data_IF_576778039735
#
_entry.id   IF_576778039735
#
_cell.length_a   1.000
_cell.length_b   1.000
_cell.length_c   1.000
_cell.angle_alpha   90.00
_cell.angle_beta   90.00
_cell.angle_gamma   90.00
#
_symmetry.space_group_name_H-M   'P 1'
#
loop_
_entity.id
_entity.type
_entity.pdbx_description
1 polymer ?
#
# COMPACT_ATOMS: atom_id res chain seq x y z
N UNK A 1 37.77 21.70 -1.36
CA UNK A 1 37.67 22.81 -2.04
C UNK A 1 37.93 22.56 -3.37
N UNK A 2 37.10 23.15 -4.45
CA UNK A 2 37.16 24.56 -5.06
C UNK A 2 35.66 25.08 -5.24
N UNK A 3 35.55 25.94 -5.22
CA UNK A 3 34.22 27.37 -5.48
C UNK A 3 33.56 27.10 -6.98
N UNK A 4 32.17 27.16 -7.11
CA UNK A 4 31.74 28.01 -8.35
C UNK A 4 30.60 28.78 -7.63
N UNK A 5 30.66 30.21 -7.75
CA UNK A 5 29.62 31.31 -7.51
C UNK A 5 28.85 31.81 -9.09
N UNK A 6 27.86 31.11 -8.62
CA UNK A 6 27.16 31.39 -10.19
C UNK A 6 25.69 32.97 -9.57
N UNK A 7 26.38 34.05 -9.98
CA UNK A 7 25.61 35.23 -9.66
C UNK A 7 24.50 35.62 -10.92
N UNK A 8 23.33 35.24 -10.13
CA UNK A 8 22.00 35.41 -10.95
C UNK A 8 21.32 36.59 -10.53
N UNK A 9 21.29 38.09 -11.56
CA UNK A 9 20.98 39.14 -11.74
C UNK A 9 19.71 39.53 -11.52
N UNK A 10 19.51 40.13 -10.60
CA UNK A 10 18.22 41.72 -10.04
C UNK A 10 17.24 41.60 -11.15
N UNK A 11 16.05 41.50 -11.67
CA UNK A 11 15.65 42.46 -12.74
C UNK A 11 13.99 42.35 -11.92
N UNK A 12 14.04 43.77 -11.28
CA UNK A 12 13.19 44.67 -11.15
C UNK A 12 12.18 44.99 -12.39
N UNK A 13 11.16 44.50 -12.29
CA UNK A 13 10.24 45.30 -13.57
C UNK A 13 9.12 46.35 -12.56
N UNK A 14 8.94 47.73 -13.04
CA UNK A 14 7.93 48.71 -12.44
C UNK A 14 7.17 48.21 -13.16
N UNK A 15 5.71 48.15 -12.33
CA UNK A 15 4.42 48.29 -13.32
C UNK A 15 3.74 49.65 -12.85
N UNK A 16 3.87 50.51 -13.45
CA UNK A 16 3.63 52.34 -13.43
C UNK A 16 1.60 52.46 -12.96
N UNK A 17 1.45 53.01 -12.40
CA UNK A 17 0.77 54.11 -11.95
C UNK A 17 0.35 54.54 -13.19
N UNK A 18 -1.44 54.30 -13.32
CA UNK A 18 -2.24 54.84 -14.31
C UNK A 18 -2.83 55.86 -13.56
N UNK A 19 -3.07 57.43 -13.87
CA UNK A 19 -3.30 58.48 -13.23
C UNK A 19 -4.95 58.65 -13.72
N UNK A 20 -5.98 58.34 -13.32
CA UNK A 20 -7.66 58.31 -13.64
C UNK A 20 -8.16 59.39 -12.45
N UNK A 21 -7.41 60.99 -12.78
CA UNK A 21 -8.43 62.38 -12.28
C UNK A 21 -9.10 62.36 -13.70
N UNK A 22 -10.47 62.21 -13.00
CA UNK A 22 -11.56 62.54 -13.97
C UNK A 22 -13.11 62.63 -13.41
N UNK A 23 -12.76 64.22 -12.30
CA UNK A 23 -14.18 65.35 -12.92
C UNK A 23 -14.81 64.83 -11.15
N UNK A 24 -15.07 65.83 -10.50
CA UNK A 24 -16.46 66.15 -9.87
C UNK A 24 -17.48 66.72 -10.45
N UNK A 25 -18.61 66.40 -10.64
CA UNK A 25 -19.81 67.02 -10.97
C UNK A 25 -20.67 66.46 -9.90
N UNK A 26 -20.93 67.80 -8.79
CA UNK A 26 -21.85 67.67 -7.98
C UNK A 26 -23.04 68.35 -8.74
N UNK A 27 -24.12 68.10 -8.72
CA UNK A 27 -25.13 68.36 -8.84
C UNK A 27 -26.66 67.12 -8.86
N UNK A 28 -27.20 67.12 -7.79
CA UNK A 28 -28.20 66.17 -7.75
C UNK A 28 -28.97 65.75 -6.53
N UNK A 29 -29.35 66.68 -5.64
CA UNK A 29 -30.13 65.75 -4.72
C UNK A 29 -31.70 66.38 -5.30
N UNK A 30 -31.94 65.12 -5.96
CA UNK A 30 -33.44 64.88 -6.06
C UNK A 30 -33.85 63.45 -6.23
N UNK A 31 -33.36 62.56 -5.82
CA UNK A 31 -33.80 60.79 -5.92
C UNK A 31 -35.26 61.14 -5.24
N UNK A 32 -36.35 60.68 -5.65
CA UNK A 32 -37.34 60.05 -4.75
C UNK A 32 -37.11 59.29 -3.75
N UNK A 33 -37.43 59.28 -2.65
CA UNK A 33 -37.55 58.44 -2.09
C UNK A 33 -38.11 56.95 -2.15
N UNK A 34 -37.08 55.49 -1.95
CA UNK A 34 -36.89 54.73 -2.22
C UNK A 34 -39.07 54.24 -2.47
N UNK A 35 -39.73 53.36 -2.61
CA UNK A 35 -41.11 52.98 -2.14
C UNK A 35 -41.37 52.52 -1.08
N UNK A 36 -42.25 53.02 0.08
CA UNK A 36 -41.85 51.82 1.39
C UNK A 36 -42.02 50.65 1.16
N UNK A 37 -40.56 50.21 1.80
CA UNK A 37 -40.57 48.76 2.68
C UNK A 37 -41.38 49.15 3.32
N UNK A 38 -42.85 48.63 2.95
CA UNK A 38 -43.85 48.04 3.76
C UNK A 38 -43.33 47.34 5.07
N UNK A 39 -44.54 47.16 6.00
CA UNK A 39 -43.60 46.22 7.64
C UNK A 39 -43.59 44.98 6.59
N UNK A 40 -41.46 45.08 7.26
CA UNK A 40 -41.36 43.85 6.84
C UNK A 40 -41.91 42.58 7.91
N UNK A 41 -43.31 42.26 7.94
CA UNK A 41 -43.94 41.46 8.44
C UNK A 41 -43.39 40.30 8.47
N UNK A 42 -42.31 39.44 7.48
CA UNK A 42 -41.55 38.70 7.14
C UNK A 42 -40.40 38.76 8.10
N UNK A 43 -40.43 37.99 8.79
CA UNK A 43 -38.99 37.89 9.28
C UNK A 43 -37.76 37.20 8.19
N UNK A 44 -36.62 36.98 8.66
CA UNK A 44 -35.59 36.42 7.66
C UNK A 44 -36.78 35.42 7.25
N UNK A 45 -36.34 34.79 5.82
CA UNK A 45 -36.97 34.02 5.41
C UNK A 45 -36.84 32.37 5.93
N UNK A 46 -37.55 31.52 6.29
CA UNK A 46 -37.35 30.59 7.46
C UNK A 46 -37.33 29.46 5.81
N UNK A 47 -36.53 28.18 6.38
CA UNK A 47 -36.61 27.23 5.69
C UNK A 47 -37.96 26.41 5.33
N UNK A 48 -37.71 25.80 4.42
CA UNK A 48 -39.31 25.22 3.90
C UNK A 48 -39.09 23.94 3.65
N UNK A 49 -38.33 23.10 3.95
CA UNK A 49 -37.51 21.96 3.34
C UNK A 49 -36.26 21.52 4.30
N UNK A 50 -35.85 20.42 4.21
CA UNK A 50 -34.66 19.77 5.10
C UNK A 50 -33.89 20.65 3.96
N UNK A 51 -33.79 20.30 2.83
CA UNK A 51 -32.86 20.27 2.10
C UNK A 51 -32.01 22.12 2.03
N UNK A 52 -32.69 22.86 2.29
CA UNK A 52 -32.94 24.15 2.62
C UNK A 52 -31.68 24.57 3.47
N UNK A 53 -31.55 23.47 4.53
CA UNK A 53 -30.91 23.82 5.75
C UNK A 53 -29.06 22.58 5.52
N UNK A 54 -29.18 21.81 4.78
CA UNK A 54 -27.66 20.95 3.97
C UNK A 54 -26.69 22.00 3.66
N UNK A 55 -26.07 22.03 4.27
CA UNK A 55 -24.48 22.55 4.37
C UNK A 55 -23.18 22.00 3.67
N UNK A 56 -24.25 20.97 2.63
CA UNK A 56 -23.08 19.87 2.29
C UNK A 56 -22.17 19.13 2.79
N UNK A 57 -22.14 19.53 4.28
CA UNK A 57 -21.60 17.90 5.00
C UNK A 57 -21.80 17.02 5.72
N UNK A 58 -20.85 15.89 5.19
CA UNK A 58 -22.09 14.72 5.17
C UNK A 58 -22.04 14.12 6.65
N UNK A 59 -20.74 14.59 7.19
CA UNK A 59 -20.71 13.60 8.80
C UNK A 59 -21.21 14.17 9.17
N UNK A 60 -22.23 15.48 9.57
CA UNK A 60 -23.01 16.16 10.39
C UNK A 60 -24.55 15.82 10.43
N UNK A 61 -25.12 14.53 9.39
CA UNK A 61 -25.64 14.09 8.93
C UNK A 61 -27.08 15.32 8.72
N UNK A 62 -28.25 14.91 7.88
CA UNK A 62 -28.81 15.40 7.34
C UNK A 62 -29.77 16.66 8.41
N UNK A 63 -29.63 17.84 8.63
CA UNK A 63 -30.37 19.30 9.36
C UNK A 63 -31.97 18.97 8.55
N UNK A 64 -32.58 19.13 9.97
CA UNK A 64 -34.20 19.57 10.03
C UNK A 64 -34.49 20.43 9.98
N UNK A 65 -35.47 21.19 8.78
CA UNK A 65 -36.51 22.27 8.75
C UNK A 65 -37.24 22.46 9.95
N UNK A 66 -37.23 22.66 11.00
CA UNK A 66 -38.36 23.12 11.74
C UNK A 66 -38.26 24.39 12.36
N UNK A 67 -38.64 25.85 12.45
CA UNK A 67 -38.76 27.08 12.26
C UNK A 67 -39.75 27.68 13.65
N UNK A 68 -40.14 25.92 14.38
CA UNK A 68 -41.03 26.01 15.53
C UNK A 68 -40.31 25.66 16.88
N UNK A 69 -39.13 25.01 16.54
CA UNK A 69 -37.87 24.13 17.22
C UNK A 69 -37.72 25.75 18.05
N UNK A 70 -37.73 25.65 19.47
CA UNK A 70 -36.14 26.38 19.96
C UNK A 70 -35.06 26.26 20.03
N UNK A 71 -34.51 25.22 19.25
CA UNK A 71 -33.00 25.05 19.07
C UNK A 71 -32.62 25.21 17.33
N UNK A 72 -33.64 25.70 16.64
CA UNK A 72 -33.85 26.30 15.34
C UNK A 72 -33.03 27.94 15.34
N UNK A 73 -31.95 27.84 14.55
CA UNK A 73 -31.51 29.09 14.04
C UNK A 73 -32.41 30.32 13.70
N UNK A 74 -31.65 30.98 13.38
CA UNK A 74 -32.36 32.74 12.58
C UNK A 74 -33.43 32.01 11.25
N UNK A 75 -32.75 30.94 10.66
CA UNK A 75 -33.33 30.35 9.22
C UNK A 75 -34.24 29.07 9.66
N UNK A 76 -34.59 28.99 10.77
CA UNK A 76 -35.46 27.90 10.88
C UNK A 76 -35.49 26.49 10.74
N UNK A 77 -33.73 26.49 10.88
CA UNK A 77 -32.82 24.78 10.72
C UNK A 77 -32.33 24.84 12.24
N UNK A 78 -32.63 23.41 12.30
CA UNK A 78 -31.53 22.73 13.44
C UNK A 78 -30.74 21.80 12.73
N UNK A 79 -29.35 21.81 13.51
CA UNK A 79 -28.27 21.07 12.94
C UNK A 79 -28.73 19.55 13.72
N UNK A 80 -28.55 18.53 12.91
CA UNK A 80 -27.99 17.23 13.10
C UNK A 80 -26.67 17.23 13.86
N UNK A 81 -26.47 15.99 14.43
CA UNK A 81 -25.61 15.78 14.92
C UNK A 81 -24.89 13.87 14.79
N UNK A 82 -25.81 13.60 14.22
CA UNK A 82 -26.11 12.11 14.12
C UNK A 82 -25.28 12.14 12.86
N UNK A 83 -24.40 11.27 13.02
CA UNK A 83 -23.30 10.38 11.93
C UNK A 83 -24.83 9.71 10.79
N UNK A 84 -24.21 10.00 9.94
CA UNK A 84 -24.88 8.96 8.57
C UNK A 84 -24.24 7.63 8.64
N UNK A 85 -23.07 7.78 9.78
CA UNK A 85 -22.58 6.12 8.96
C UNK A 85 -23.18 5.40 10.26
N UNK A 86 -23.35 4.04 9.99
CA UNK A 86 -23.87 3.10 10.90
C UNK A 86 -22.36 2.95 12.25
N UNK A 87 -22.68 2.27 13.26
CA UNK A 87 -22.07 2.27 14.51
C UNK A 87 -20.56 1.43 13.78
N UNK A 88 -19.38 1.85 14.24
CA UNK A 88 -17.95 1.02 14.04
C UNK A 88 -17.71 1.92 12.85
N UNK A 89 -18.49 2.66 12.01
CA UNK A 89 -17.77 3.14 10.81
C UNK A 89 -17.44 4.22 10.97
N UNK A 90 -16.71 4.66 9.82
CA UNK A 90 -15.62 5.89 10.26
C UNK A 90 -16.16 7.10 9.11
N UNK A 91 -16.75 8.35 9.32
CA UNK A 91 -17.11 9.06 8.48
C UNK A 91 -16.03 10.19 7.65
N UNK A 92 -16.18 9.88 6.40
CA UNK A 92 -15.22 10.93 5.87
C UNK A 92 -15.69 11.97 5.10
N UNK A 93 -15.27 13.31 5.40
CA UNK A 93 -16.23 14.33 4.75
C UNK A 93 -15.27 14.75 3.31
N UNK A 94 -14.16 14.29 3.00
CA UNK A 94 -13.99 14.71 1.45
C UNK A 94 -14.50 14.11 0.76
N UNK A 95 -14.62 12.23 0.96
CA UNK A 95 -15.12 11.58 0.16
C UNK A 95 -16.79 11.31 0.21
N UNK A 96 -17.35 12.12 0.90
CA UNK A 96 -18.84 11.82 1.38
C UNK A 96 -19.44 10.57 1.37
N UNK A 97 -18.29 9.72 2.38
CA UNK A 97 -19.01 8.41 2.57
C UNK A 97 -18.18 7.87 4.07
N UNK A 98 -18.94 6.30 4.22
CA UNK A 98 -18.22 5.69 5.58
C UNK A 98 -17.60 4.82 5.34
N UNK A 99 -16.41 5.07 6.11
CA UNK A 99 -15.28 3.86 5.81
C UNK A 99 -15.48 3.22 7.26
N UNK A 100 -14.79 1.91 6.27
CA UNK A 100 -14.40 0.31 7.51
C UNK A 100 -13.48 1.03 8.29
N UNK A 101 -12.87 0.30 9.12
CA UNK A 101 -11.61 0.21 9.69
C UNK A 101 -10.77 0.19 9.03
N UNK A 102 -10.88 -1.12 8.18
CA UNK A 102 -10.23 -1.34 7.21
C UNK A 102 -9.04 -0.68 6.10
N UNK A 103 -10.54 0.36 5.85
CA UNK A 103 -10.00 1.07 4.67
C UNK A 103 -9.23 2.68 5.42
N UNK A 104 -9.37 2.90 6.94
CA UNK A 104 -8.64 3.67 7.49
C UNK A 104 -6.91 3.19 8.18
N UNK A 105 -7.21 2.65 8.59
CA UNK A 105 -6.39 1.74 9.32
C UNK A 105 -5.48 0.64 8.93
N UNK A 106 -6.34 0.00 8.20
CA UNK A 106 -6.11 -1.11 7.74
C UNK A 106 -4.59 -1.74 6.72
N UNK A 107 -4.23 -0.55 6.11
CA UNK A 107 -2.48 -0.63 5.46
C UNK A 107 -2.03 0.15 6.56
N UNK A 108 -1.34 -0.35 7.56
CA UNK A 108 -0.19 0.60 8.59
C UNK A 108 1.18 0.83 8.17
N UNK A 109 1.62 0.32 6.99
CA UNK A 109 3.15 0.27 6.46
C UNK A 109 3.00 1.16 5.36
N UNK A 110 1.96 1.39 4.80
CA UNK A 110 1.59 2.05 3.21
C UNK A 110 1.96 1.63 2.11
N UNK A 111 2.37 -0.01 2.06
CA UNK A 111 2.02 -0.83 0.55
C UNK A 111 1.42 -1.31 -0.23
N UNK A 112 0.11 -1.02 0.18
CA UNK A 112 -1.14 -1.29 -0.85
C UNK A 112 -1.87 -2.03 -0.34
N UNK A 113 -1.44 -3.24 0.56
CA UNK A 113 -1.73 -4.26 0.81
C UNK A 113 -2.54 -4.26 1.83
N UNK A 114 -3.62 -4.40 2.81
CA UNK A 114 -4.20 -4.55 4.31
C UNK A 114 -3.88 -5.34 5.04
N UNK A 115 -3.58 -5.59 6.01
CA UNK A 115 -3.73 -6.33 7.32
C UNK A 115 -4.97 -8.06 6.91
N UNK A 116 -3.78 -9.11 7.55
CA UNK A 116 -4.97 -9.59 7.25
C UNK A 116 -6.43 -10.42 8.22
N UNK A 117 -6.81 -9.03 8.63
CA UNK A 117 -7.46 -9.14 9.86
C UNK A 117 -8.72 -7.91 8.91
N UNK A 118 -8.04 -7.62 7.56
CA UNK A 118 -9.01 -6.90 6.50
C UNK A 118 -9.20 -7.84 5.27
N UNK A 119 -9.49 -9.12 5.45
CA UNK A 119 -9.41 -9.94 4.05
C UNK A 119 -8.18 -9.92 3.11
N UNK A 120 -7.08 -9.70 3.80
CA UNK A 120 -6.50 -9.59 2.48
C UNK A 120 -4.85 -10.73 2.80
N UNK A 121 -3.92 -10.53 2.21
CA UNK A 121 -2.79 -11.49 2.39
C UNK A 121 -1.61 -10.88 3.03
N UNK A 122 -1.62 -9.99 3.71
CA UNK A 122 -0.32 -8.96 4.43
C UNK A 122 -0.17 -9.98 5.90
N UNK A 123 0.78 -10.55 5.87
CA UNK A 123 1.03 -10.98 7.12
C UNK A 123 1.77 -10.21 7.89
N UNK A 124 2.12 -9.33 7.64
CA UNK A 124 3.08 -8.67 8.95
C UNK A 124 2.71 -6.96 8.35
N UNK A 125 1.73 -5.96 8.61
CA UNK A 125 0.69 -4.82 8.31
C UNK A 125 1.52 -3.48 9.35
N UNK A 126 3.18 -3.80 9.49
CA UNK A 126 4.24 -3.09 9.88
C UNK A 126 5.65 -3.20 9.15
N UNK A 127 5.49 -3.77 8.36
CA UNK A 127 6.46 -4.24 7.36
C UNK A 127 6.35 -3.95 5.78
N UNK A 128 6.52 -3.43 5.06
CA UNK A 128 6.43 -2.84 3.60
C UNK A 128 6.93 -3.66 3.21
N UNK A 129 7.66 -5.17 3.37
CA UNK A 129 8.82 -5.73 3.49
C UNK A 129 8.14 -7.95 2.85
N UNK A 130 7.11 -7.53 3.85
CA UNK A 130 6.62 -8.97 4.29
C UNK A 130 4.84 -8.74 3.53
N UNK A 131 4.65 -9.20 2.51
CA UNK A 131 3.39 -8.83 1.48
C UNK A 131 3.18 -9.76 0.29
N UNK A 132 2.19 -9.83 -0.28
CA UNK A 132 1.97 -10.95 -1.43
C UNK A 132 2.78 -10.79 -2.58
N UNK A 133 3.71 -11.67 -2.87
CA UNK A 133 4.33 -11.77 -4.01
C UNK A 133 6.03 -10.71 -3.66
N UNK A 134 6.33 -10.55 -2.65
CA UNK A 134 7.44 -9.23 -1.70
C UNK A 134 8.77 -11.11 -2.63
N UNK A 135 10.13 -10.44 -2.15
CA UNK A 135 11.09 -11.29 -2.66
C UNK A 135 11.47 -11.73 -1.40
N UNK A 136 11.50 -13.15 -1.04
CA UNK A 136 12.37 -13.73 -0.11
C UNK A 136 13.64 -13.28 0.62
N UNK A 137 14.15 -13.48 1.34
CA UNK A 137 15.73 -13.00 2.03
C UNK A 137 15.45 -14.03 3.41
N UNK A 138 16.70 -15.02 3.33
CA UNK A 138 17.35 -15.69 4.38
C UNK A 138 17.09 -14.70 5.73
N UNK A 139 15.88 -13.94 6.20
CA UNK A 139 15.91 -13.56 7.73
C UNK A 139 14.90 -14.24 8.63
N UNK A 140 14.33 -15.62 8.33
CA UNK A 140 13.43 -15.97 8.86
C UNK A 140 11.93 -15.65 8.97
N UNK A 141 11.49 -14.46 8.76
CA UNK A 141 10.38 -13.70 7.86
C UNK A 141 9.95 -14.41 6.85
N UNK A 142 8.19 -14.64 6.42
CA UNK A 142 7.94 -14.59 5.20
C UNK A 142 7.63 -13.59 4.83
N UNK A 143 8.27 -13.53 3.79
CA UNK A 143 8.23 -12.41 2.65
C UNK A 143 7.42 -11.81 1.96
N UNK A 144 6.75 -13.20 1.21
CA UNK A 144 5.27 -13.27 0.36
C UNK A 144 4.47 -13.80 0.64
N UNK A 145 3.96 -13.94 2.03
CA UNK A 145 3.21 -14.21 2.95
C UNK A 145 2.18 -15.60 2.38
N UNK A 146 3.16 -16.35 1.79
CA UNK A 146 2.38 -17.93 1.41
C UNK A 146 2.59 -18.96 2.44
N UNK A 147 2.87 -18.52 3.82
CA UNK A 147 3.01 -19.12 4.53
C UNK A 147 4.30 -20.52 4.50
N UNK A 148 5.29 -19.97 3.45
CA UNK A 148 6.19 -20.65 4.14
C UNK A 148 7.06 -19.81 4.09
N UNK A 149 8.59 -19.50 4.72
CA UNK A 149 9.71 -19.14 5.56
C UNK A 149 10.87 -18.95 4.32
N UNK A 150 11.62 -18.38 3.74
CA UNK A 150 12.93 -18.51 3.33
C UNK A 150 13.15 -19.78 2.47
N UNK A 151 11.59 -19.60 1.36
CA UNK A 151 11.65 -20.57 0.18
C UNK A 151 12.43 -19.78 -1.08
N UNK A 152 12.82 -20.93 -1.74
CA UNK A 152 13.28 -20.10 -2.97
C UNK A 152 14.31 -19.38 -3.05
N UNK A 153 15.28 -19.52 -1.87
CA UNK A 153 15.98 -18.23 -1.73
C UNK A 153 17.61 -18.66 -1.07
N UNK A 154 18.77 -18.49 -1.16
CA UNK A 154 19.87 -18.65 -0.90
C UNK A 154 20.34 -19.98 -1.57
N UNK A 155 21.17 -20.81 -0.98
CA UNK A 155 21.90 -21.72 -1.96
C UNK A 155 20.92 -23.24 -2.13
N UNK A 156 21.07 -23.50 -3.18
CA UNK A 156 20.28 -24.87 -3.44
C UNK A 156 21.08 -25.88 -3.26
N UNK A 157 20.94 -26.83 -2.37
CA UNK A 157 21.57 -27.95 -1.81
C UNK A 157 20.88 -29.67 -1.49
N UNK A 158 21.73 -30.04 -2.13
CA UNK A 158 21.43 -31.69 -1.81
C UNK A 158 21.94 -32.28 -0.59
N UNK A 159 21.17 -33.09 -0.63
CA UNK A 159 21.58 -34.50 1.32
C UNK A 159 22.62 -34.63 0.68
N UNK A 160 24.14 -35.46 0.93
CA UNK A 160 24.92 -35.89 0.87
C UNK A 160 25.28 -37.18 1.99
N UNK A 161 24.76 -37.95 2.14
CA UNK A 161 24.78 -39.43 2.83
C UNK A 161 26.01 -39.78 3.08
N UNK A 162 26.96 -40.10 2.08
CA UNK A 162 28.05 -40.88 2.00
C UNK A 162 29.15 -40.27 2.63
N UNK A 163 28.99 -39.06 2.55
CA UNK A 163 29.99 -38.06 2.08
C UNK A 163 31.04 -37.87 1.34
N UNK A 164 30.43 -38.27 -0.22
CA UNK A 164 31.41 -38.25 -1.29
C UNK A 164 31.99 -37.03 -2.17
N UNK A 165 30.98 -35.83 -1.70
CA UNK A 165 30.66 -34.85 -2.11
C UNK A 165 29.84 -34.41 -3.25
N UNK A 166 29.04 -35.20 -3.61
CA UNK A 166 27.28 -35.36 -4.17
C UNK A 166 26.61 -35.61 -3.36
N UNK A 167 25.20 -35.49 -3.85
CA UNK A 167 24.05 -35.64 -3.23
C UNK A 167 22.98 -36.28 -4.13
N UNK A 168 22.23 -36.97 -2.87
CA UNK A 168 20.96 -37.15 -4.02
C UNK A 168 19.58 -36.31 -4.86
N UNK A 169 19.83 -36.33 -5.60
CA UNK A 169 19.19 -34.56 -7.10
C UNK A 169 17.51 -34.87 -6.17
N UNK A 170 16.72 -35.72 -5.35
CA UNK A 170 15.51 -35.73 -5.19
C UNK A 170 15.47 -35.22 -3.28
N UNK A 171 16.30 -34.36 -2.62
CA UNK A 171 16.33 -34.04 -1.86
C UNK A 171 16.86 -32.64 -1.88
N UNK A 172 16.65 -31.90 -2.48
CA UNK A 172 17.05 -30.47 -2.99
C UNK A 172 15.93 -29.72 -2.16
N UNK A 173 16.63 -28.62 -1.26
CA UNK A 173 16.44 -28.01 -0.28
C UNK A 173 17.48 -26.44 -0.76
N UNK A 174 16.67 -25.30 -0.57
CA UNK A 174 16.93 -24.20 -0.35
C UNK A 174 17.72 -24.09 1.11
N UNK A 175 19.01 -23.71 1.15
CA UNK A 175 19.69 -23.67 2.48
C UNK A 175 20.31 -21.76 2.48
N UNK A 176 19.88 -21.19 3.78
CA UNK A 176 20.24 -19.87 3.71
C UNK A 176 21.47 -20.11 4.02
N UNK A 177 22.47 -20.88 4.87
CA UNK A 177 23.73 -21.45 5.24
C UNK A 177 24.16 -22.39 5.23
N UNK A 178 25.11 -22.84 4.49
CA UNK A 178 25.97 -24.21 4.16
C UNK A 178 25.46 -25.20 5.43
N UNK A 179 25.25 -25.91 5.62
CA UNK A 179 24.87 -27.12 6.99
C UNK A 179 25.64 -28.48 6.19
N UNK A 180 26.34 -28.84 7.45
CA UNK A 180 27.32 -30.06 7.31
C UNK A 180 26.37 -31.36 6.66
N UNK A 181 27.01 -32.27 5.87
CA UNK A 181 25.96 -32.92 5.23
C UNK A 181 25.45 -32.83 3.93
N UNK A 182 25.48 -31.48 3.47
CA UNK A 182 24.53 -30.93 2.29
C UNK A 182 25.77 -30.24 1.16
N UNK A 183 25.65 -30.45 0.16
CA UNK A 183 26.49 -30.07 -0.82
C UNK A 183 25.37 -29.20 -2.03
N UNK A 184 26.32 -28.83 -3.21
CA UNK A 184 25.67 -28.11 -3.99
C UNK A 184 25.56 -29.24 -5.57
N UNK A 185 25.98 -30.01 -5.31
CA UNK A 185 26.08 -30.98 -6.55
C UNK A 185 24.75 -32.46 -6.38
N UNK A 186 23.82 -32.08 -7.15
CA UNK A 186 22.64 -32.84 -6.73
C UNK A 186 22.90 -34.03 -7.73
N UNK A 187 24.03 -34.66 -8.42
CA UNK A 187 23.90 -35.54 -9.08
C UNK A 187 24.37 -36.75 -9.13
N UNK A 188 24.35 -37.43 -7.79
CA UNK A 188 24.86 -38.59 -6.78
C UNK A 188 22.91 -39.94 -7.49
N UNK A 189 23.39 -40.53 -7.69
CA UNK A 189 22.69 -41.81 -8.75
C UNK A 189 22.13 -43.04 -6.82
N UNK A 190 23.53 -43.20 -6.30
CA UNK A 190 23.37 -43.84 -5.31
C UNK A 190 23.90 -42.97 -3.94
N UNK A 191 23.29 -42.35 -4.02
CA UNK A 191 24.25 -41.67 -2.04
C UNK A 191 24.15 -42.32 -0.64
N UNK A 192 23.77 -43.56 -1.43
CA UNK A 192 24.31 -44.62 0.37
C UNK A 192 25.93 -45.16 0.16
N UNK A 193 26.41 -44.99 -1.33
CA UNK A 193 27.27 -45.47 -1.77
C UNK A 193 28.83 -44.83 -2.23
N UNK A 194 29.59 -43.79 -1.41
CA UNK A 194 30.51 -42.94 -1.73
C UNK A 194 31.38 -43.46 -3.01
N UNK A 195 31.60 -44.67 -3.33
CA UNK A 195 31.87 -45.40 -5.13
C UNK A 195 31.19 -45.35 -5.90
N UNK A 196 29.86 -44.62 -5.76
CA UNK A 196 28.78 -44.08 -7.18
C UNK A 196 28.57 -42.63 -7.19
N UNK A 197 29.06 -42.21 -8.09
CA UNK A 197 29.12 -40.77 -8.15
C UNK A 197 29.52 -40.59 -9.18
N UNK A 198 29.18 -39.42 -10.35
CA UNK A 198 30.38 -38.93 -11.24
C UNK A 198 31.52 -38.76 -11.51
N UNK A 199 32.18 -38.28 -10.33
CA UNK A 199 33.91 -38.27 -10.11
C UNK A 199 34.32 -39.54 -10.41
N UNK A 200 33.88 -40.20 -10.29
CA UNK A 200 34.23 -42.22 -10.11
C UNK A 200 34.21 -42.33 -11.10
N UNK A 201 35.18 -43.64 -11.29
CA UNK A 201 35.39 -44.23 -13.00
C UNK A 201 34.80 -45.59 -12.85
N UNK A 202 34.55 -46.17 -13.76
CA UNK A 202 33.72 -47.61 -14.14
C UNK A 202 34.39 -48.64 -13.52
N UNK A 203 33.96 -49.97 -12.60
CA UNK A 203 34.23 -50.66 -12.35
C UNK A 203 34.23 -51.77 -13.24
N UNK A 204 34.60 -52.28 -13.81
CA UNK A 204 34.24 -53.36 -15.51
C UNK A 204 33.99 -54.72 -14.86
N UNK A 205 32.73 -55.33 -15.23
CA UNK A 205 32.30 -56.50 -14.85
C UNK A 205 31.19 -56.59 -13.87
N UNK A 206 30.90 -55.02 -13.67
CA UNK A 206 29.89 -54.98 -12.60
C UNK A 206 28.58 -54.64 -13.38
N UNK A 207 27.44 -54.50 -12.30
CA UNK A 207 26.28 -54.28 -12.55
C UNK A 207 25.73 -52.85 -12.05
N UNK A 208 26.55 -52.09 -11.71
CA UNK A 208 26.31 -51.27 -10.95
C UNK A 208 26.97 -49.65 -11.89
N UNK A 209 26.14 -48.56 -12.03
CA UNK A 209 27.06 -47.29 -12.93
C UNK A 209 27.43 -46.67 -11.40
N UNK A 210 29.24 -46.37 -11.78
CA UNK A 210 29.97 -46.02 -10.75
C UNK A 210 30.04 -44.23 -10.60
N UNK A 211 29.74 -43.86 -11.95
CA UNK A 211 29.90 -42.89 -12.63
C UNK A 211 28.62 -42.10 -12.89
N UNK A 212 27.12 -42.50 -12.68
CA UNK A 212 26.30 -42.18 -13.13
C UNK A 212 25.60 -41.38 -14.13
N UNK A 213 26.48 -41.79 -15.26
CA UNK A 213 26.02 -41.62 -16.80
C UNK A 213 24.72 -42.23 -17.19
N UNK A 214 24.57 -42.69 -16.41
CA UNK A 214 22.65 -43.90 -16.89
C UNK A 214 23.92 -45.05 -17.98
N UNK A 215 24.79 -45.24 -17.95
CA UNK A 215 24.99 -46.67 -18.76
C UNK A 215 26.04 -47.60 -17.49
N UNK A 216 26.38 -48.57 -17.98
CA UNK A 216 27.20 -49.30 -16.70
C UNK A 216 27.93 -50.18 -17.51
N UNK A 217 29.22 -50.34 -17.00
CA UNK A 217 30.51 -50.69 -17.68
C UNK A 217 31.12 -49.95 -19.16
N UNK A 218 30.51 -49.12 -19.19
CA UNK A 218 31.31 -48.16 -20.24
C UNK A 218 32.37 -47.68 -20.72
N UNK A 219 33.52 -47.98 -21.25
CA UNK A 219 34.54 -47.46 -21.42
C UNK A 219 35.38 -49.07 -20.96
N UNK A 220 35.10 -50.05 -20.94
CA UNK A 220 34.99 -51.36 -20.51
C UNK A 220 35.49 -52.12 -21.89
N UNK A 221 36.83 -51.89 -22.45
CA UNK A 221 36.80 -52.77 -23.76
C UNK A 221 37.43 -53.83 -23.12
N UNK A 222 35.70 -54.93 -23.54
CA UNK A 222 36.25 -56.17 -23.32
C UNK A 222 37.29 -57.41 -24.07
#
# INVERSE_FOLDING_TARGET
MTRLRSTFLLLCLLVACGDDDGILLDAGADAPPPPDAGPRDGGPPQCTDDSECDNDAFCDGSPTCDPASPFADENGCVASTESPCAEGLFCDETADRCLTACEREGDADEDGFVSEACDDDDCDDSSNAARPGATETCDGVDQDCDDTIDEEVGTLSFRDLDGDGYGAADTARWLCAAEDGWVTLGTDCDDTLGAVNPGNAEVCEGSIDENCDGTVDEGCDL
#
